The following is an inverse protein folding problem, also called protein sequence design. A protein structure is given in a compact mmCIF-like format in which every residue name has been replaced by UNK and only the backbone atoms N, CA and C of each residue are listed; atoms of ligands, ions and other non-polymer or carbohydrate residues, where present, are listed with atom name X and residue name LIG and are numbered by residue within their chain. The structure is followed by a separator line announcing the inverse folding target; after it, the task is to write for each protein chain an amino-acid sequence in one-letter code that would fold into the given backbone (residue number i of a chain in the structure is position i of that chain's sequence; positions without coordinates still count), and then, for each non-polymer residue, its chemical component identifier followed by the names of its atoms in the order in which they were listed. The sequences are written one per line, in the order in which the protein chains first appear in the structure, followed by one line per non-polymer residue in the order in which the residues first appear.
data_IF_458680999628
#
_entry.id   IF_458680999628
#
_cell.length_a   1.000
_cell.length_b   1.000
_cell.length_c   1.000
_cell.angle_alpha   90.00
_cell.angle_beta   90.00
_cell.angle_gamma   90.00
#
_symmetry.space_group_name_H-M   'P 1'
#
loop_
_entity.id
_entity.type
_entity.pdbx_description
1 polymer ?
#
# COMPACT_ATOMS: atom_id res chain seq x y z
N UNK A 1 112.79 8.46 -31.65
CA UNK A 1 112.11 9.50 -32.86
C UNK A 1 111.14 7.60 -33.59
N UNK A 2 109.71 8.71 -33.08
CA UNK A 2 108.68 7.77 -33.56
C UNK A 2 107.21 8.46 -32.69
N UNK A 3 107.11 9.95 -33.11
CA UNK A 3 105.66 9.95 -34.46
C UNK A 3 104.68 9.43 -33.49
N UNK A 4 103.91 9.94 -32.99
CA UNK A 4 102.08 9.92 -32.94
C UNK A 4 101.78 9.68 -34.33
N UNK A 5 100.45 8.79 -34.11
CA UNK A 5 99.36 8.66 -34.95
C UNK A 5 97.91 9.29 -33.95
N UNK A 6 97.10 10.00 -34.38
CA UNK A 6 96.00 10.51 -34.33
C UNK A 6 94.71 9.57 -34.31
N UNK A 7 94.27 8.58 -33.43
CA UNK A 7 93.05 7.84 -33.75
C UNK A 7 91.38 8.80 -33.13
N UNK A 8 91.15 9.24 -34.21
CA UNK A 8 89.59 9.51 -34.59
C UNK A 8 88.48 8.68 -34.03
N UNK A 9 87.51 9.63 -33.27
CA UNK A 9 86.68 8.35 -32.88
C UNK A 9 85.31 9.48 -32.95
N UNK A 10 84.59 8.56 -33.41
CA UNK A 10 83.16 9.85 -34.27
C UNK A 10 82.06 9.50 -33.19
N UNK A 11 81.69 10.56 -33.04
CA UNK A 11 80.24 10.86 -31.99
C UNK A 11 78.95 10.33 -32.97
N UNK A 12 78.34 9.36 -32.54
CA UNK A 12 77.09 9.22 -33.35
C UNK A 12 76.22 9.85 -32.20
N UNK A 13 75.56 10.89 -33.02
CA UNK A 13 73.76 11.23 -32.13
C UNK A 13 72.86 10.61 -32.32
N UNK A 14 72.95 9.48 -31.48
CA UNK A 14 71.15 9.09 -31.49
C UNK A 14 70.28 9.88 -31.09
N UNK A 15 69.29 10.21 -31.56
CA UNK A 15 68.30 11.18 -30.95
C UNK A 15 66.64 9.61 -30.88
N UNK A 16 66.88 9.30 -29.57
CA UNK A 16 65.98 8.88 -28.56
C UNK A 16 64.33 9.92 -28.91
N UNK A 17 63.25 9.96 -29.29
CA UNK A 17 62.45 10.49 -29.29
C UNK A 17 61.58 9.98 -27.75
N UNK A 18 61.99 10.20 -26.83
CA UNK A 18 60.93 9.77 -25.89
C UNK A 18 59.55 9.98 -25.72
N UNK A 19 58.34 9.80 -26.00
CA UNK A 19 57.06 10.10 -25.62
C UNK A 19 56.89 10.11 -24.37
N UNK A 20 56.65 11.17 -23.57
CA UNK A 20 55.95 11.23 -22.69
C UNK A 20 54.70 10.69 -22.16
N UNK A 21 54.01 9.49 -22.10
CA UNK A 21 52.67 9.32 -21.55
C UNK A 21 52.63 10.03 -20.33
N UNK A 22 51.25 11.23 -20.66
CA UNK A 22 51.43 12.40 -19.64
C UNK A 22 49.80 11.51 -18.88
N UNK A 23 50.03 10.67 -18.17
CA UNK A 23 48.79 9.94 -17.21
C UNK A 23 48.90 11.25 -16.56
N UNK A 24 47.33 11.79 -16.27
CA UNK A 24 46.55 12.67 -15.59
C UNK A 24 46.31 12.23 -14.20
N UNK A 25 47.10 11.70 -13.47
CA UNK A 25 47.03 10.99 -12.34
C UNK A 25 46.55 11.89 -11.21
N UNK A 26 45.15 12.04 -11.09
CA UNK A 26 44.14 13.02 -10.14
C UNK A 26 44.67 11.90 -8.83
N UNK A 27 45.27 12.41 -7.98
CA UNK A 27 45.59 12.43 -6.79
C UNK A 27 44.67 12.23 -5.29
N UNK A 28 43.50 11.72 -5.28
CA UNK A 28 42.97 11.71 -3.81
C UNK A 28 43.69 11.44 -2.45
N UNK A 29 44.03 12.80 -1.89
CA UNK A 29 45.13 12.20 -0.97
C UNK A 29 44.30 12.54 0.42
N UNK A 30 43.80 11.11 1.00
CA UNK A 30 42.92 11.14 2.39
C UNK A 30 43.57 11.52 3.39
N UNK A 31 43.43 12.12 4.52
CA UNK A 31 44.28 12.67 5.45
C UNK A 31 43.22 12.07 6.84
N UNK A 32 44.02 10.65 6.90
CA UNK A 32 43.32 9.57 8.30
C UNK A 32 44.44 10.63 9.53
N UNK A 33 44.87 11.44 9.95
CA UNK A 33 45.29 11.60 10.98
C UNK A 33 44.60 13.01 12.03
N UNK A 34 42.97 13.44 10.94
CA UNK A 34 42.47 14.13 11.73
C UNK A 34 41.42 13.63 11.34
N UNK A 35 40.21 13.36 12.32
CA UNK A 35 39.26 12.49 12.36
C UNK A 35 38.24 14.21 12.48
N UNK A 36 37.79 14.19 11.53
CA UNK A 36 36.88 15.41 10.91
C UNK A 36 35.51 15.52 11.75
N UNK A 37 34.99 16.47 11.63
CA UNK A 37 33.73 16.58 12.51
C UNK A 37 32.77 15.27 12.57
N UNK A 38 32.26 14.83 13.59
CA UNK A 38 31.29 13.60 14.13
C UNK A 38 30.76 14.26 13.01
N UNK A 39 29.94 12.64 11.87
CA UNK A 39 28.65 12.99 11.56
C UNK A 39 27.55 13.10 11.90
N UNK A 40 26.56 13.64 12.20
CA UNK A 40 25.62 13.82 13.14
C UNK A 40 24.75 12.53 12.92
N UNK A 41 24.15 11.98 13.90
CA UNK A 41 23.03 10.82 13.87
C UNK A 41 21.76 10.91 12.71
N UNK A 42 21.43 12.12 12.84
CA UNK A 42 20.32 12.64 11.84
C UNK A 42 21.02 13.18 10.26
N UNK A 43 21.82 12.80 10.32
CA UNK A 43 22.42 13.62 8.47
C UNK A 43 21.79 12.48 7.77
N UNK A 44 21.28 11.41 8.06
CA UNK A 44 20.28 10.75 7.33
C UNK A 44 18.85 10.63 7.65
N UNK A 45 17.76 10.97 6.70
CA UNK A 45 16.31 10.81 7.22
C UNK A 45 15.46 10.31 6.24
N UNK A 46 14.49 10.08 6.51
CA UNK A 46 13.01 10.13 5.39
C UNK A 46 12.10 11.12 5.13
N UNK A 47 12.13 11.91 4.00
CA UNK A 47 10.53 12.93 3.80
C UNK A 47 9.40 11.66 3.43
N UNK A 48 8.09 12.16 4.28
CA UNK A 48 7.01 11.54 3.96
C UNK A 48 6.02 12.43 4.03
N UNK A 49 5.66 12.70 2.69
CA UNK A 49 4.45 13.50 2.23
C UNK A 49 3.55 12.89 2.21
N UNK A 50 1.95 13.76 3.00
CA UNK A 50 1.15 13.14 2.37
C UNK A 50 0.42 13.09 1.11
N UNK A 51 -0.33 12.09 0.13
CA UNK A 51 -0.70 11.97 -0.79
C UNK A 51 0.55 12.70 -2.18
N UNK A 52 1.40 12.58 -2.55
CA UNK A 52 2.37 12.15 -3.70
C UNK A 52 2.22 11.17 -4.11
N UNK A 53 2.34 10.54 -4.91
CA UNK A 53 1.44 9.63 -5.81
C UNK A 53 0.89 8.31 -4.69
N UNK A 54 -0.29 8.64 -3.91
CA UNK A 54 -0.57 7.42 -2.71
C UNK A 54 0.27 7.06 -2.01
N UNK A 55 1.70 7.64 -1.71
CA UNK A 55 2.38 7.55 -1.05
C UNK A 55 2.67 7.00 0.68
N UNK A 56 1.03 7.72 0.86
CA UNK A 56 0.33 7.24 2.33
C UNK A 56 -0.58 6.63 2.11
N UNK A 57 -2.09 7.04 2.00
CA UNK A 57 -2.88 6.47 1.68
C UNK A 57 -3.16 5.43 0.24
N UNK A 58 -2.52 4.03 0.51
CA UNK A 58 -2.71 3.18 -0.64
C UNK A 58 -1.21 2.88 -0.23
N UNK A 59 -0.45 3.56 0.07
CA UNK A 59 0.93 3.49 0.28
C UNK A 59 1.48 2.87 2.05
N UNK A 60 2.15 4.01 2.66
CA UNK A 60 2.60 3.39 3.87
C UNK A 60 1.34 3.14 4.78
N UNK A 61 0.01 3.88 4.58
CA UNK A 61 -1.06 3.46 5.75
C UNK A 61 -1.44 2.25 5.26
N UNK A 62 -2.06 1.05 6.01
CA UNK A 62 -2.25 -0.11 5.18
C UNK A 62 -3.75 -0.03 5.30
N UNK A 63 -4.97 0.55 5.09
CA UNK A 63 -6.13 0.56 4.53
C UNK A 63 -5.62 0.08 3.46
N UNK A 64 -6.56 -1.10 2.56
CA UNK A 64 -7.47 -1.90 1.59
C UNK A 64 -8.33 -0.80 1.16
N UNK A 65 -9.27 -0.31 1.79
CA UNK A 65 -10.37 0.18 0.71
C UNK A 65 -9.76 1.49 0.64
N UNK A 66 -10.09 1.50 -0.90
CA UNK A 66 -10.25 3.27 -1.36
C UNK A 66 -11.02 3.85 -1.05
N UNK A 67 -10.76 5.18 -0.90
CA UNK A 67 -12.61 6.16 -0.77
C UNK A 67 -13.56 5.57 0.34
N UNK A 68 -13.09 4.91 1.54
CA UNK A 68 -13.68 4.15 2.38
C UNK A 68 -15.00 5.12 3.15
N UNK A 69 -14.77 6.34 3.03
CA UNK A 69 -15.24 7.36 3.93
C UNK A 69 -15.99 8.62 2.98
N UNK A 70 -15.65 8.86 1.56
CA UNK A 70 -16.51 9.20 0.93
C UNK A 70 -16.11 11.00 0.66
N UNK A 71 -14.92 10.60 1.09
CA UNK A 71 -14.39 12.17 1.40
C UNK A 71 -13.36 12.96 0.49
N UNK A 72 -13.18 12.15 -0.51
CA UNK A 72 -12.62 12.50 -1.98
C UNK A 72 -12.93 13.32 -2.64
N UNK A 73 -12.31 14.41 -3.13
CA UNK A 73 -12.90 15.97 -3.88
C UNK A 73 -13.83 15.37 -4.53
N UNK A 74 -15.01 16.45 -4.52
CA UNK A 74 -15.90 16.62 -4.87
C UNK A 74 -17.18 15.51 -4.45
N UNK A 75 -16.46 14.44 -3.29
CA UNK A 75 -18.17 13.58 -2.61
C UNK A 75 -18.41 12.47 -3.66
N UNK A 76 -17.34 11.57 -4.04
CA UNK A 76 -17.44 10.51 -5.22
C UNK A 76 -18.17 9.22 -4.84
N UNK A 77 -18.20 8.27 -5.38
CA UNK A 77 -18.44 7.19 -5.03
C UNK A 77 -17.07 6.16 -5.89
N UNK A 78 -16.02 7.20 -6.39
CA UNK A 78 -14.58 6.57 -6.71
C UNK A 78 -14.06 5.45 -6.25
N UNK A 79 -13.97 4.20 -6.63
CA UNK A 79 -13.45 3.00 -6.75
C UNK A 79 -14.84 1.70 -6.13
N UNK A 80 -15.61 2.10 -5.79
CA UNK A 80 -16.96 1.00 -5.65
C UNK A 80 -17.55 1.36 -6.75
N UNK A 81 -18.05 0.06 -6.79
CA UNK A 81 -18.99 -0.75 -7.82
C UNK A 81 -19.94 -1.53 -8.11
N UNK A 82 -21.19 -1.93 -7.94
CA UNK A 82 -22.30 -2.46 -7.63
C UNK A 82 -22.41 -3.88 -8.73
N UNK A 83 -23.36 -5.36 -8.42
CA UNK A 83 -23.16 -5.95 -8.87
C UNK A 83 -24.68 -6.62 -7.98
N UNK A 84 -25.16 -7.10 -9.05
CA UNK A 84 -26.62 -8.40 -8.82
C UNK A 84 -27.68 -7.31 -9.18
N UNK A 85 -28.55 -7.25 -8.51
CA UNK A 85 -30.14 -6.16 -8.61
C UNK A 85 -29.96 -5.01 -8.28
N UNK A 86 -29.14 -4.65 -7.13
CA UNK A 86 -28.52 -3.13 -6.44
C UNK A 86 -28.16 -1.99 -7.34
N UNK A 87 -28.57 -0.87 -6.71
CA UNK A 87 -27.93 0.23 -7.05
C UNK A 87 -27.20 1.36 -6.06
N UNK A 88 -25.95 1.67 -6.26
CA UNK A 88 -25.27 2.32 -5.51
C UNK A 88 -25.57 3.79 -5.28
N UNK A 89 -25.71 4.64 -4.51
CA UNK A 89 -25.86 6.14 -4.73
C UNK A 89 -25.10 6.90 -3.60
N UNK A 90 -24.76 7.89 -3.19
CA UNK A 90 -24.70 9.13 -2.40
C UNK A 90 -26.25 9.80 -1.54
N UNK A 91 -25.66 9.68 -0.20
CA UNK A 91 -26.51 10.58 0.75
C UNK A 91 -25.98 11.21 1.41
N UNK A 92 -26.53 12.42 1.66
CA UNK A 92 -26.09 13.60 3.08
C UNK A 92 -27.07 13.32 4.10
N UNK A 93 -28.10 12.71 4.15
CA UNK A 93 -29.48 12.70 5.13
C UNK A 93 -28.75 11.97 6.33
N UNK A 94 -29.15 12.76 7.82
CA UNK A 94 -28.50 12.13 8.90
C UNK A 94 -27.12 11.63 8.68
N UNK A 95 -26.44 12.26 8.60
CA UNK A 95 -24.74 11.65 8.23
C UNK A 95 -24.22 10.64 9.78
N UNK A 96 -22.95 10.25 9.45
CA UNK A 96 -22.79 9.44 10.18
C UNK A 96 -22.21 10.17 11.73
N UNK A 97 -21.43 11.79 10.90
CA UNK A 97 -21.00 12.85 11.88
C UNK A 97 -20.64 13.99 10.91
N UNK A 98 -20.38 14.84 11.50
CA UNK A 98 -20.01 16.09 10.99
C UNK A 98 -19.17 16.06 10.47
N UNK A 99 -18.20 15.15 10.44
CA UNK A 99 -16.52 15.05 9.80
C UNK A 99 -17.03 14.46 8.58
N UNK A 100 -18.05 13.68 8.79
CA UNK A 100 -18.43 12.69 7.49
C UNK A 100 -19.55 13.02 7.05
N UNK A 101 -20.01 13.76 6.12
CA UNK A 101 -21.12 14.35 6.14
C UNK A 101 -21.78 13.71 4.41
N UNK A 102 -21.20 12.62 3.70
CA UNK A 102 -22.12 12.54 2.93
C UNK A 102 -21.41 10.14 3.05
N UNK A 103 -22.17 9.34 2.62
CA UNK A 103 -22.50 8.31 2.91
C UNK A 103 -22.62 7.57 1.73
N UNK A 104 -22.35 6.71 1.67
CA UNK A 104 -22.70 5.26 0.11
C UNK A 104 -24.16 4.64 0.49
N UNK A 105 -25.39 4.85 -0.06
CA UNK A 105 -26.81 4.54 0.15
C UNK A 105 -27.25 3.38 -0.97
N UNK A 106 -27.35 1.74 -0.78
CA UNK A 106 -27.22 0.93 -1.51
C UNK A 106 -28.66 0.80 -1.35
N UNK A 107 -29.44 0.45 -2.43
CA UNK A 107 -30.85 0.56 -2.73
C UNK A 107 -31.02 -0.98 -3.52
N UNK A 108 -32.01 -1.26 -3.12
CA UNK A 108 -32.70 -2.44 -3.50
C UNK A 108 -34.10 -2.35 -3.56
N UNK A 109 -35.03 -2.15 -4.81
CA UNK A 109 -36.13 -1.74 -4.98
C UNK A 109 -37.28 -2.84 -4.49
N UNK A 110 -36.96 -3.80 -5.13
CA UNK A 110 -37.77 -5.40 -5.15
C UNK A 110 -36.97 -6.27 -4.23
N UNK A 111 -37.41 -7.11 -3.56
CA UNK A 111 -37.14 -8.11 -3.17
C UNK A 111 -36.14 -8.58 -4.14
N UNK A 112 -34.34 -9.04 -3.82
CA UNK A 112 -33.66 -9.75 -4.63
C UNK A 112 -33.80 -11.29 -4.83
N UNK A 113 -33.77 -11.80 -6.00
CA UNK A 113 -33.65 -12.47 -6.25
C UNK A 113 -32.33 -13.69 -6.15
N UNK A 114 -31.06 -12.82 -6.04
CA UNK A 114 -29.79 -13.30 -6.54
C UNK A 114 -29.00 -12.61 -5.74
N UNK A 115 -27.77 -12.86 -5.06
CA UNK A 115 -27.39 -12.41 -4.17
C UNK A 115 -26.67 -11.01 -5.15
N UNK A 116 -26.70 -9.50 -4.13
CA UNK A 116 -26.56 -8.37 -4.78
C UNK A 116 -25.28 -7.76 -3.96
N UNK A 117 -24.64 -7.00 -3.83
CA UNK A 117 -23.92 -5.96 -3.30
C UNK A 117 -22.55 -5.21 -4.26
N UNK A 118 -21.93 -4.49 -3.28
CA UNK A 118 -21.25 -3.87 -3.92
C UNK A 118 -19.55 -4.23 -3.50
N UNK A 119 -18.57 -3.76 -4.31
CA UNK A 119 -17.13 -4.05 -4.34
C UNK A 119 -16.10 -2.81 -4.52
N UNK A 120 -15.31 -2.57 -3.64
CA UNK A 120 -14.28 -1.85 -3.91
C UNK A 120 -12.74 -2.54 -4.41
N UNK A 121 -12.27 -1.86 -5.43
CA UNK A 121 -11.09 -1.97 -6.17
C UNK A 121 -9.86 -1.77 -5.15
N UNK A 122 -9.70 -1.27 -4.39
CA UNK A 122 -8.45 -0.27 -3.32
C UNK A 122 -7.92 0.53 -4.47
N UNK A 123 -6.90 0.13 -4.18
CA UNK A 123 -5.69 1.15 -4.50
C UNK A 123 -5.04 0.78 -5.81
N UNK A 124 -5.71 0.55 -7.19
CA UNK A 124 -5.21 -0.02 -8.17
C UNK A 124 -5.05 -1.23 -8.07
N UNK A 125 -5.93 -1.77 -6.99
CA UNK A 125 -5.72 -3.17 -6.73
C UNK A 125 -5.44 -3.43 -5.59
N UNK A 126 -5.75 -4.80 -4.90
CA UNK A 126 -5.53 -5.28 -3.56
C UNK A 126 -4.57 -6.54 -3.66
N UNK A 127 -3.24 -6.45 -3.21
CA UNK A 127 -2.31 -7.81 -2.71
C UNK A 127 -2.70 -8.30 -1.40
N UNK A 128 -3.51 -9.42 -1.64
CA UNK A 128 -4.80 -10.40 -1.20
C UNK A 128 -3.66 -11.60 -0.76
N UNK A 129 -2.97 -11.63 0.35
CA UNK A 129 -1.81 -12.79 1.21
C UNK A 129 -2.71 -13.28 1.60
N UNK A 130 -2.39 -14.93 2.04
CA UNK A 130 -2.79 -15.61 3.03
C UNK A 130 -2.72 -14.99 4.37
N UNK A 131 -3.80 -14.72 5.25
CA UNK A 131 -3.54 -14.27 6.23
C UNK A 131 -4.96 -13.63 6.87
N UNK A 132 -5.20 -13.20 8.17
CA UNK A 132 -6.46 -13.00 8.38
C UNK A 132 -6.52 -10.93 8.38
N UNK A 133 -7.89 -10.93 7.69
CA UNK A 133 -7.87 -8.92 7.73
C UNK A 133 -9.27 -8.55 8.68
N UNK A 134 -9.00 -7.85 9.16
CA UNK A 134 -10.48 -7.39 9.84
C UNK A 134 -11.05 -6.00 8.89
N UNK A 135 -12.24 -6.59 9.01
CA UNK A 135 -13.20 -5.55 8.21
C UNK A 135 -13.87 -4.37 9.18
N UNK A 136 -14.24 -3.61 8.82
CA UNK A 136 -15.20 -3.23 9.83
C UNK A 136 -16.01 -1.64 8.89
N UNK A 137 -17.01 -1.70 9.23
CA UNK A 137 -17.91 -1.06 8.68
C UNK A 137 -19.29 0.18 9.52
N UNK A 138 -19.98 1.44 9.33
CA UNK A 138 -20.95 1.68 9.65
C UNK A 138 -22.47 1.53 9.48
N UNK A 139 -23.11 0.63 9.52
CA UNK A 139 -24.35 0.04 8.73
C UNK A 139 -25.70 1.25 9.44
N UNK A 140 -26.10 1.44 8.22
CA UNK A 140 -27.57 1.89 8.75
C UNK A 140 -28.84 1.34 7.77
N UNK A 141 -29.65 0.98 8.39
CA UNK A 141 -30.86 0.12 7.64
C UNK A 141 -32.01 0.92 7.56
N UNK A 142 -32.80 1.22 6.83
CA UNK A 142 -33.94 2.26 6.91
C UNK A 142 -35.43 0.94 7.12
N UNK A 143 -36.50 1.67 7.92
CA UNK A 143 -37.30 1.52 9.11
C UNK A 143 -38.05 0.34 8.20
N UNK A 144 -38.37 -0.04 6.59
CA UNK A 144 -38.68 -1.17 5.53
C UNK A 144 -37.85 -2.20 5.38
N UNK A 145 -36.39 -1.57 5.41
CA UNK A 145 -35.06 -2.70 4.90
C UNK A 145 -35.03 -4.20 5.66
N UNK A 146 -34.97 -4.83 5.20
CA UNK A 146 -34.85 -6.43 5.24
C UNK A 146 -33.63 -7.02 4.65
N UNK A 147 -32.89 -7.96 5.36
CA UNK A 147 -32.04 -8.65 5.16
C UNK A 147 -32.24 -10.35 5.05
N UNK A 148 -32.26 -11.02 4.11
CA UNK A 148 -32.60 -12.44 4.11
C UNK A 148 -31.40 -12.94 4.64
N UNK A 149 -32.35 -13.80 6.05
CA UNK A 149 -31.55 -14.39 7.01
C UNK A 149 -30.82 -13.60 8.04
N UNK A 150 -30.62 -11.92 7.87
CA UNK A 150 -30.26 -11.27 8.54
C UNK A 150 -28.97 -10.80 8.74
N UNK A 151 -28.10 -11.84 7.53
CA UNK A 151 -26.76 -11.45 7.58
C UNK A 151 -26.23 -11.05 6.43
N UNK A 152 -24.87 -10.40 6.61
CA UNK A 152 -23.82 -9.91 5.47
C UNK A 152 -23.10 -11.01 5.17
N UNK A 153 -22.51 -11.23 4.07
CA UNK A 153 -21.29 -12.10 3.46
C UNK A 153 -20.03 -10.43 3.32
N UNK A 154 -19.19 -10.64 3.84
CA UNK A 154 -17.94 -9.76 3.48
C UNK A 154 -16.90 -10.64 3.04
N UNK A 155 -15.98 -10.19 2.25
CA UNK A 155 -15.00 -11.03 1.83
C UNK A 155 -14.03 -10.22 0.94
N UNK A 156 -12.85 -10.91 0.03
CA UNK A 156 -12.42 -10.89 -0.43
C UNK A 156 -12.25 -11.19 -1.78
N UNK A 157 -12.06 -11.31 -2.92
CA UNK A 157 -12.35 -11.91 -4.31
C UNK A 157 -11.68 -11.11 -5.37
N UNK A 158 -11.67 -12.18 -5.91
CA UNK A 158 -11.39 -11.41 -7.96
C UNK A 158 -12.26 -10.78 -8.30
N UNK A 159 -11.37 -9.52 -9.08
CA UNK A 159 -12.46 -8.31 -9.41
C UNK A 159 -13.53 -9.28 -10.86
N UNK A 160 -13.15 -9.72 -11.42
CA UNK A 160 -13.83 -10.56 -12.30
C UNK A 160 -15.20 -11.61 -11.72
N UNK A 161 -14.92 -11.73 -10.52
CA UNK A 161 -15.93 -12.17 -9.74
C UNK A 161 -15.91 -13.63 -10.01
N UNK A 162 -14.64 -13.88 -10.13
CA UNK A 162 -14.37 -15.55 -10.52
C UNK A 162 -13.88 -16.22 -9.59
N UNK A 163 -13.83 -15.76 -8.69
CA UNK A 163 -12.86 -16.91 -7.00
C UNK A 163 -12.95 -15.82 -5.88
N UNK A 164 -13.40 -16.57 -4.98
CA UNK A 164 -12.88 -15.64 -3.86
C UNK A 164 -12.34 -16.28 -2.65
N UNK A 165 -11.11 -15.39 -2.19
CA UNK A 165 -10.12 -15.58 -1.42
C UNK A 165 -10.49 -16.32 -0.30
N UNK A 166 -11.33 -15.57 0.48
CA UNK A 166 -11.87 -15.34 2.01
C UNK A 166 -12.91 -14.96 2.01
N UNK A 167 -13.79 -14.88 2.97
CA UNK A 167 -15.31 -15.01 3.45
C UNK A 167 -15.73 -14.83 4.94
N UNK A 168 -16.66 -14.25 5.40
CA UNK A 168 -16.94 -13.63 6.66
C UNK A 168 -18.46 -13.56 6.78
N UNK A 169 -18.99 -13.79 7.60
CA UNK A 169 -20.56 -13.34 8.16
C UNK A 169 -20.54 -12.23 8.84
N UNK A 170 -21.53 -11.10 8.64
CA UNK A 170 -22.05 -10.53 9.73
C UNK A 170 -23.53 -10.57 9.94
N UNK A 171 -23.46 -10.97 11.55
CA UNK A 171 -25.29 -10.11 11.56
C UNK A 171 -25.52 -9.15 11.82
N UNK A 172 -26.58 -8.61 11.22
CA UNK A 172 -27.13 -7.16 10.74
C UNK A 172 -28.64 -7.37 11.53
N UNK A 173 -28.69 -8.11 12.14
CA UNK A 173 -30.19 -8.61 12.50
C UNK A 173 -30.70 -7.63 13.32
N UNK A 174 -29.91 -7.11 14.35
CA UNK A 174 -30.25 -6.75 15.63
C UNK A 174 -29.90 -5.02 15.18
N UNK A 175 -29.77 -4.81 13.85
CA UNK A 175 -29.66 -3.02 13.45
C UNK A 175 -30.85 -2.29 13.65
N UNK A 176 -30.65 -1.25 14.81
CA UNK A 176 -32.01 -0.77 14.61
C UNK A 176 -32.24 0.21 13.47
N UNK A 177 -33.15 0.31 13.18
CA UNK A 177 -34.13 1.18 12.06
C UNK A 177 -33.66 2.19 12.11
N UNK A 178 -33.16 3.06 11.06
CA UNK A 178 -32.36 4.80 10.65
C UNK A 178 -31.52 4.95 11.86
N UNK A 179 -30.76 3.81 13.03
CA UNK A 179 -29.90 4.37 13.76
C UNK A 179 -28.73 3.89 13.06
N UNK A 180 -27.34 4.13 13.22
CA UNK A 180 -25.85 3.93 12.68
C UNK A 180 -25.53 3.13 13.91
N UNK A 181 -25.15 1.98 12.84
CA UNK A 181 -24.00 0.86 14.07
C UNK A 181 -23.11 0.36 13.68
N UNK A 182 -21.80 0.19 14.22
CA UNK A 182 -20.66 -0.44 14.21
C UNK A 182 -20.54 -1.87 14.01
N UNK A 183 -19.97 -2.32 12.69
CA UNK A 183 -20.10 -4.04 12.85
C UNK A 183 -18.85 -4.65 12.15
N UNK A 184 -18.03 -5.62 12.71
CA UNK A 184 -16.33 -5.54 12.46
C UNK A 184 -16.85 -7.54 12.47
N UNK A 185 -15.56 -7.77 11.13
CA UNK A 185 -15.35 -9.42 11.15
C UNK A 185 -14.15 -9.81 10.67
N UNK A 186 -13.44 -10.88 10.59
CA UNK A 186 -12.37 -11.29 10.57
C UNK A 186 -12.61 -12.26 9.23
N UNK A 187 -11.79 -11.88 8.34
CA UNK A 187 -11.47 -12.39 7.06
C UNK A 187 -10.27 -13.40 6.87
N UNK A 188 -10.54 -14.83 6.93
CA UNK A 188 -9.20 -15.36 7.06
C UNK A 188 -9.00 -16.18 5.49
N UNK A 189 -7.82 -15.37 4.87
CA UNK A 189 -7.31 -16.10 3.75
C UNK A 189 -6.34 -17.18 3.74
N UNK A 190 -6.40 -18.14 3.66
CA UNK A 190 -5.69 -19.22 3.57
C UNK A 190 -4.71 -19.06 2.67
N UNK A 191 -5.13 -19.01 0.73
CA UNK A 191 -4.23 -18.66 -0.15
C UNK A 191 -3.77 -17.49 -0.80
N UNK A 192 -2.89 -17.12 -0.92
CA UNK A 192 -2.39 -15.64 -1.55
C UNK A 192 -2.95 -15.30 -2.90
N UNK A 193 -3.32 -14.78 -2.84
CA UNK A 193 -4.21 -14.57 -4.62
C UNK A 193 -3.05 -14.27 -5.49
N UNK A 194 -3.28 -14.94 -6.59
CA UNK A 194 -2.54 -15.15 -8.18
C UNK A 194 -1.77 -13.51 -8.51
N UNK A 195 -2.91 -12.87 -8.18
CA UNK A 195 -2.51 -11.12 -8.91
C UNK A 195 -3.39 -10.44 -8.11
N UNK A 196 -3.25 -8.98 -8.02
CA UNK A 196 -3.54 -8.13 -7.63
C UNK A 196 -4.73 -7.18 -7.91
N UNK A 197 -5.43 -8.04 -9.25
CA UNK A 197 -6.79 -7.58 -9.11
C UNK A 197 -7.68 -7.84 -9.03
N UNK A 198 -7.98 -7.58 -7.38
CA UNK A 198 -8.48 -7.96 -6.35
C UNK A 198 -9.85 -7.14 -5.66
N UNK A 199 -10.66 -7.47 -5.18
CA UNK A 199 -11.84 -6.77 -4.60
C UNK A 199 -11.89 -6.67 -3.12
N UNK A 200 -12.72 -6.24 -2.01
CA UNK A 200 -13.40 -5.98 -0.90
C UNK A 200 -15.20 -5.65 -1.46
N UNK A 201 -15.43 -6.73 -1.01
CA UNK A 201 -16.70 -7.20 -1.32
C UNK A 201 -18.02 -6.97 0.11
N UNK A 202 -18.78 -6.64 -0.41
CA UNK A 202 -19.86 -6.46 0.79
C UNK A 202 -21.11 -7.22 -0.25
N UNK A 203 -21.82 -8.27 0.63
CA UNK A 203 -23.01 -9.47 -0.13
C UNK A 203 -23.95 -9.34 0.67
N UNK A 204 -25.03 -8.71 0.21
CA UNK A 204 -26.46 -9.62 0.65
C UNK A 204 -26.87 -10.68 -0.39
N UNK A 205 -28.09 -11.66 0.87
CA UNK A 205 -28.24 -12.57 -0.02
C UNK A 205 -29.45 -12.34 -0.31
N UNK A 206 -29.51 -12.94 -1.43
CA UNK A 206 -31.12 -13.20 -2.15
C UNK A 206 -32.09 -13.13 -0.81
N UNK A 207 -33.35 -12.47 -1.12
CA UNK A 207 -34.36 -12.02 -0.30
C UNK A 207 -34.56 -10.83 0.42
N UNK A 208 -33.20 -9.84 0.02
CA UNK A 208 -33.17 -8.81 0.58
C UNK A 208 -33.71 -7.46 0.02
N UNK A 209 -34.52 -6.63 0.91
CA UNK A 209 -34.89 -5.49 0.17
C UNK A 209 -34.58 -4.50 0.52
N UNK A 210 -35.21 -3.12 0.38
CA UNK A 210 -34.80 -1.53 0.92
C UNK A 210 -33.89 -0.95 0.69
N UNK A 211 -33.61 0.42 1.25
CA UNK A 211 -32.52 0.81 1.79
C UNK A 211 -31.36 0.89 2.58
N UNK A 212 -30.40 1.08 2.30
CA UNK A 212 -29.11 0.63 3.14
C UNK A 212 -28.08 1.12 3.09
N UNK A 213 -27.54 2.51 4.46
CA UNK A 213 -26.50 3.24 4.51
C UNK A 213 -25.29 2.86 5.10
N UNK A 214 -24.45 2.93 4.05
CA UNK A 214 -22.63 2.41 5.30
C UNK A 214 -21.79 3.61 5.06
N UNK A 215 -20.64 4.03 5.94
CA UNK A 215 -19.70 4.77 6.03
C UNK A 215 -18.57 4.25 6.58
N UNK A 216 -17.75 4.69 6.24
CA UNK A 216 -15.89 4.56 7.13
C UNK A 216 -15.68 2.40 6.76
N UNK A 217 -16.36 2.14 5.44
CA UNK A 217 -15.75 1.24 5.27
C UNK A 217 -14.34 0.58 4.94
N UNK A 218 -13.85 -0.49 6.13
CA UNK A 218 -12.55 -0.62 6.32
C UNK A 218 -12.27 -2.25 5.75
N UNK A 219 -10.57 -2.24 5.90
CA UNK A 219 -10.35 -3.57 5.45
C UNK A 219 -8.78 -3.22 5.63
N UNK A 220 -8.30 -4.42 7.12
CA UNK A 220 -6.80 -3.93 7.39
C UNK A 220 -6.56 -5.12 7.42
N UNK A 221 -5.27 -5.60 6.69
CA UNK A 221 -4.29 -6.39 7.19
C UNK A 221 -3.64 -6.35 8.18
N UNK A 222 -2.95 -7.31 8.85
CA UNK A 222 -2.31 -7.21 9.68
C UNK A 222 -0.96 -6.03 9.63
N UNK A 223 -0.85 -5.31 10.51
CA UNK A 223 -0.02 -4.30 10.61
C UNK A 223 1.32 -3.85 11.74
N UNK A 224 2.20 -3.49 10.88
CA UNK A 224 3.42 -3.16 11.84
C UNK A 224 3.58 -2.73 13.02
N UNK A 225 4.06 -4.06 14.19
CA UNK A 225 3.94 -3.82 15.08
C UNK A 225 2.65 -4.19 15.77
N UNK A 226 1.69 -4.48 14.94
CA UNK A 226 0.56 -4.79 15.27
C UNK A 226 0.01 -3.37 15.93
N UNK A 227 -0.27 -2.30 15.48
CA UNK A 227 -1.08 -1.27 15.91
C UNK A 227 -2.47 -1.52 14.80
N UNK A 228 -3.24 -1.09 15.79
CA UNK A 228 -4.65 -0.30 15.16
C UNK A 228 -4.45 0.71 14.47
N UNK A 229 -5.25 0.66 12.95
CA UNK A 229 -5.06 1.50 11.88
C UNK A 229 -3.35 2.08 11.60
N UNK A 230 -2.53 1.16 11.73
CA UNK A 230 -1.32 1.33 11.37
C UNK A 230 -0.95 1.24 9.77
N UNK A 231 0.31 0.76 9.97
CA UNK A 231 1.30 0.66 8.65
C UNK A 231 1.64 -0.74 8.02
N UNK A 232 1.71 -0.55 6.88
CA UNK A 232 2.15 -1.75 5.82
C UNK A 232 3.30 -2.22 6.58
N UNK A 233 3.09 -3.24 6.63
CA UNK A 233 4.77 -4.46 7.27
C UNK A 233 5.72 -4.29 6.16
N UNK A 234 5.79 -4.41 4.73
CA UNK A 234 6.81 -4.38 3.95
C UNK A 234 7.22 -3.30 3.51
N UNK A 235 6.69 -2.37 3.71
CA UNK A 235 6.76 -0.92 3.35
C UNK A 235 7.56 0.02 4.78
N UNK A 236 7.05 -0.56 6.28
CA UNK A 236 7.59 -0.31 7.29
C UNK A 236 8.85 -0.66 7.80
N UNK A 237 9.30 -2.24 7.15
CA UNK A 237 10.14 -2.83 7.43
C UNK A 237 11.95 -2.21 6.29
N UNK A 238 10.69 -1.72 4.78
CA UNK A 238 11.94 -1.77 3.90
C UNK A 238 13.14 -0.78 3.98
N UNK A 239 13.28 0.34 4.73
CA UNK A 239 14.12 0.83 4.72
C UNK A 239 14.63 1.12 6.28
N UNK A 240 15.14 0.48 6.69
CA UNK A 240 15.93 0.75 8.50
C UNK A 240 17.32 1.59 8.21
N UNK A 241 17.27 2.53 7.43
CA UNK A 241 18.69 3.02 6.87
C UNK A 241 19.92 2.85 7.59
N UNK A 242 19.61 3.33 9.05
CA UNK A 242 20.89 3.26 9.84
C UNK A 242 21.53 1.49 10.17
N UNK A 243 20.68 0.93 9.71
CA UNK A 243 21.55 -0.63 9.76
C UNK A 243 22.41 -0.81 8.00
N UNK A 244 22.44 0.11 7.46
CA UNK A 244 23.31 0.25 5.92
C UNK A 244 23.94 0.64 5.97
N UNK A 245 24.87 1.57 7.25
CA UNK A 245 25.42 2.54 7.50
C UNK A 245 26.77 2.02 8.53
N UNK A 246 27.56 2.35 9.10
CA UNK A 246 29.15 2.04 9.67
C UNK A 246 29.67 1.34 9.22
N UNK A 247 30.77 0.16 10.07
CA UNK A 247 31.14 -1.07 9.97
C UNK A 247 30.26 -1.99 9.22
N UNK A 248 30.98 -3.11 8.07
CA UNK A 248 30.03 -4.01 7.55
C UNK A 248 29.86 -5.00 8.58
N UNK A 249 30.82 -5.22 9.75
CA UNK A 249 29.94 -6.09 10.97
C UNK A 249 28.67 -5.67 12.11
N UNK A 250 28.44 -4.48 11.58
CA UNK A 250 27.64 -4.15 12.37
C UNK A 250 26.29 -4.11 11.63
N UNK A 251 26.59 -4.69 10.26
CA UNK A 251 25.07 -4.50 9.38
C UNK A 251 24.63 -5.57 9.17
N UNK A 252 23.28 -5.62 9.83
CA UNK A 252 22.70 -7.05 10.08
C UNK A 252 22.39 -7.70 8.91
N UNK A 253 22.29 -7.33 7.68
CA UNK A 253 21.68 -7.68 6.59
C UNK A 253 20.46 -7.55 6.42
N UNK A 254 19.25 -7.55 5.43
CA UNK A 254 17.60 -7.57 5.16
C UNK A 254 17.68 -8.85 4.08
N UNK A 255 16.59 -9.48 4.41
CA UNK A 255 16.28 -10.17 3.45
C UNK A 255 15.73 -9.53 2.11
N UNK A 256 15.81 -9.56 1.26
CA UNK A 256 15.45 -8.95 -0.38
C UNK A 256 14.29 -9.19 -0.52
N UNK A 257 13.54 -8.46 -1.33
CA UNK A 257 12.10 -8.25 -2.08
C UNK A 257 12.27 -9.61 -3.29
N UNK A 258 13.36 -10.15 -3.96
CA UNK A 258 13.13 -11.35 -4.71
C UNK A 258 13.23 -12.56 -4.04
N UNK A 259 12.06 -13.18 -4.30
CA UNK A 259 12.05 -14.58 -4.20
C UNK A 259 11.64 -15.19 -5.56
#
# INVERSE_FOLDING_TARGET
MSIMKPFFTAIAFGTSILTENITNVVSLNIQNANTGQTIPATMHGLILETNINRGDDGGLYAELVYNRAFQEMGRSLDGWITYGEGSIGLSNIQPLSNALPVQMKFTLTETSASPSGFQNGGFYGMNTQAQSYTATFYYRPSANAHVGGGKLTIGLGDAAGLDVFGTSTVDVSNAPANVWSNFSASISVYLAAPSTQNVFFIEFPPNSKGNFEFNLISCFPPTFKNRTNGVRIDIAQRFIWNNTIGPLKNRPGRQGSWV
#
